data_IF_739300450348
#
_entry.id   IF_739300450348
#
_cell.length_a   1.000
_cell.length_b   1.000
_cell.length_c   1.000
_cell.angle_alpha   90.00
_cell.angle_beta   90.00
_cell.angle_gamma   90.00
#
_symmetry.space_group_name_H-M   'P 1'
#
loop_
_entity.id
_entity.type
_entity.pdbx_description
1 polymer ?
#
# COMPACT_ATOMS: atom_id res chain seq x y z
N UNK A 1 21.07 47.03 0.58
CA UNK A 1 20.72 46.94 1.93
C UNK A 1 19.14 46.38 1.20
N UNK A 2 18.82 44.98 1.06
CA UNK A 2 17.94 44.34 0.68
C UNK A 2 17.73 42.90 1.53
N UNK A 3 17.70 43.22 2.92
CA UNK A 3 17.62 41.69 3.69
C UNK A 3 16.79 41.63 4.85
N UNK A 4 15.61 42.05 4.42
CA UNK A 4 14.25 42.07 5.15
C UNK A 4 13.23 41.42 4.64
N UNK A 5 12.61 41.41 3.68
CA UNK A 5 11.54 41.42 2.62
C UNK A 5 12.27 39.61 2.21
N UNK A 6 13.11 39.41 2.08
CA UNK A 6 14.09 37.96 1.31
C UNK A 6 13.88 37.05 2.83
N UNK A 7 14.01 36.93 3.70
CA UNK A 7 13.92 36.39 4.72
C UNK A 7 12.53 36.11 4.88
N UNK A 8 11.49 36.70 5.03
CA UNK A 8 10.13 37.00 5.47
C UNK A 8 9.53 35.72 4.08
N UNK A 9 9.85 36.11 2.78
CA UNK A 9 9.25 35.04 2.20
C UNK A 9 9.59 33.84 1.79
N UNK A 10 10.91 33.42 2.45
CA UNK A 10 11.80 32.28 2.46
C UNK A 10 10.81 31.27 4.05
N UNK A 11 10.57 31.86 5.05
CA UNK A 11 9.96 31.32 6.06
C UNK A 11 8.39 31.13 5.92
N UNK A 12 7.96 32.33 4.67
CA UNK A 12 6.76 31.60 4.20
C UNK A 12 6.27 30.33 3.65
N UNK A 13 7.40 30.31 2.30
CA UNK A 13 7.96 29.20 1.35
C UNK A 13 8.00 28.11 2.28
N UNK A 14 8.73 28.21 3.77
CA UNK A 14 8.90 26.81 4.30
C UNK A 14 7.69 26.27 5.28
N UNK A 15 6.53 27.31 5.78
CA UNK A 15 5.53 27.34 6.19
C UNK A 15 4.56 27.02 5.24
N UNK A 16 4.90 27.23 4.07
CA UNK A 16 3.60 26.47 2.59
C UNK A 16 4.10 24.94 2.90
N UNK A 17 5.42 24.33 3.02
CA UNK A 17 5.83 23.00 2.64
C UNK A 17 5.67 22.61 3.66
N UNK A 18 5.50 23.22 4.95
CA UNK A 18 5.29 22.24 6.17
C UNK A 18 4.05 21.92 6.04
N UNK A 19 3.18 23.01 5.75
CA UNK A 19 1.67 22.41 5.83
C UNK A 19 1.23 21.76 4.79
N UNK A 20 1.83 21.40 3.56
CA UNK A 20 1.34 20.18 2.86
C UNK A 20 2.12 19.06 3.12
N UNK A 21 2.72 18.92 3.80
CA UNK A 21 3.53 18.00 4.55
C UNK A 21 3.05 17.64 5.38
N UNK A 22 1.84 17.78 6.36
CA UNK A 22 1.21 17.62 7.32
C UNK A 22 0.42 16.64 7.13
N UNK A 23 -0.16 16.50 5.65
CA UNK A 23 -1.89 15.70 5.04
C UNK A 23 -1.26 14.94 4.04
N UNK A 24 -0.20 13.95 4.45
CA UNK A 24 0.14 13.32 3.20
C UNK A 24 -0.56 11.84 3.14
N UNK A 25 -1.15 12.14 4.24
CA UNK A 25 -2.21 10.69 4.80
C UNK A 25 -3.77 11.32 3.82
N UNK A 26 -4.06 12.10 3.46
CA UNK A 26 -5.36 12.14 2.48
C UNK A 26 -5.14 11.48 1.55
N UNK A 27 -6.41 11.10 1.07
CA UNK A 27 -6.77 10.35 0.03
C UNK A 27 -7.04 11.42 -1.36
N UNK A 28 -6.33 10.98 -2.58
CA UNK A 28 -6.89 11.55 -3.70
C UNK A 28 -8.17 12.02 -3.78
N UNK A 29 -8.19 13.73 -4.47
CA UNK A 29 -9.67 13.88 -4.13
C UNK A 29 -10.72 12.58 -5.20
N UNK A 30 -11.84 12.55 -4.29
CA UNK A 30 -12.87 11.62 -4.36
C UNK A 30 -12.84 10.47 -4.00
N UNK A 31 -11.79 10.37 -3.33
CA UNK A 31 -11.75 9.00 -2.64
C UNK A 31 -11.50 9.20 -0.95
N UNK A 32 -11.90 7.82 -0.09
CA UNK A 32 -12.29 8.09 0.80
C UNK A 32 -10.93 7.22 1.80
N UNK A 33 -10.67 7.42 3.12
CA UNK A 33 -9.81 6.65 3.58
C UNK A 33 -10.27 5.68 4.20
N UNK A 34 -10.48 4.46 4.64
CA UNK A 34 -10.75 3.58 5.10
C UNK A 34 -9.46 3.02 6.37
N UNK A 35 -8.27 3.69 6.48
CA UNK A 35 -7.46 3.84 7.52
C UNK A 35 -7.68 5.31 8.26
N UNK A 36 -9.46 5.58 8.59
CA UNK A 36 -9.58 6.52 9.59
C UNK A 36 -8.42 6.30 10.79
N UNK A 37 -8.66 7.05 11.99
CA UNK A 37 -8.45 7.42 13.28
C UNK A 37 -8.98 5.92 13.78
N UNK A 38 -10.04 5.86 13.63
CA UNK A 38 -10.27 4.43 14.79
C UNK A 38 -10.23 2.89 14.03
N UNK A 39 -9.93 2.16 15.11
CA UNK A 39 -9.25 0.87 15.27
C UNK A 39 -10.09 -0.08 14.56
N UNK A 40 -11.51 0.72 14.24
CA UNK A 40 -12.97 -0.42 13.71
C UNK A 40 -12.92 -0.77 12.41
N UNK A 41 -11.85 0.43 11.61
CA UNK A 41 -11.92 0.52 10.04
C UNK A 41 -10.60 -0.40 9.75
N UNK A 42 -9.53 -0.50 10.60
CA UNK A 42 -8.41 -1.33 10.40
C UNK A 42 -8.53 -2.64 9.44
N UNK A 43 -9.46 -3.63 10.86
CA UNK A 43 -9.89 -4.98 10.26
C UNK A 43 -10.40 -5.00 9.19
N UNK A 44 -11.40 -3.81 8.59
CA UNK A 44 -11.36 -4.35 7.05
C UNK A 44 -10.84 -3.94 6.10
N UNK A 45 -10.00 -2.92 6.36
CA UNK A 45 -8.71 -2.65 5.27
C UNK A 45 -7.95 -4.04 5.26
N UNK A 46 -7.67 -4.34 6.06
CA UNK A 46 -7.15 -5.53 6.44
C UNK A 46 -7.63 -6.54 5.71
N UNK A 47 -8.76 -6.94 5.70
CA UNK A 47 -9.29 -7.72 4.95
C UNK A 47 -9.09 -7.75 3.42
N UNK A 48 -9.49 -6.54 3.25
CA UNK A 48 -9.67 -5.95 1.97
C UNK A 48 -7.81 -6.22 1.31
N UNK A 49 -7.11 -6.33 1.89
CA UNK A 49 -5.39 -6.24 1.35
C UNK A 49 -5.43 -7.97 1.34
N UNK A 50 -5.44 -8.64 2.13
CA UNK A 50 -5.76 -10.11 2.46
C UNK A 50 -6.44 -10.56 0.94
N UNK A 51 -7.61 -10.25 0.71
CA UNK A 51 -8.53 -10.75 -0.15
C UNK A 51 -7.94 -10.22 -1.93
N UNK A 52 -7.63 -9.18 -2.00
CA UNK A 52 -6.73 -8.19 -3.38
C UNK A 52 -5.40 -9.46 -3.43
N UNK A 53 -4.68 -9.96 -2.44
CA UNK A 53 -3.83 -10.77 -2.27
C UNK A 53 -3.81 -12.24 -2.94
N UNK A 54 -4.62 -12.60 -2.25
CA UNK A 54 -5.85 -13.96 -2.54
C UNK A 54 -5.38 -13.84 -4.23
N UNK A 55 -6.47 -12.95 -4.57
CA UNK A 55 -7.27 -12.92 -6.22
C UNK A 55 -6.14 -12.45 -6.70
N UNK A 56 -4.66 -12.04 -6.67
CA UNK A 56 -3.99 -11.47 -7.26
C UNK A 56 -3.20 -13.35 -7.48
N UNK A 57 -2.76 -13.75 -6.45
CA UNK A 57 -1.90 -15.16 -6.56
C UNK A 57 -2.70 -15.90 -7.44
N UNK A 58 -3.85 -16.23 -6.80
CA UNK A 58 -4.55 -17.14 -8.00
C UNK A 58 -4.41 -16.85 -9.08
N UNK A 59 -4.71 -15.62 -9.65
CA UNK A 59 -4.46 -15.07 -11.05
C UNK A 59 -3.31 -15.79 -11.76
N UNK A 60 -2.14 -16.17 -11.26
CA UNK A 60 -0.85 -16.23 -12.10
C UNK A 60 -0.32 -17.54 -11.52
N UNK A 61 0.90 -17.44 -12.74
CA UNK A 61 1.57 -19.01 -12.13
C UNK A 61 2.61 -18.71 -10.76
N UNK A 62 2.31 -20.10 -9.79
CA UNK A 62 3.12 -20.04 -8.93
C UNK A 62 4.67 -19.75 -8.76
N UNK A 63 4.96 -20.51 -9.92
CA UNK A 63 6.36 -20.42 -10.66
C UNK A 63 7.20 -19.07 -10.26
N UNK A 64 6.01 -18.14 -10.94
CA UNK A 64 6.76 -16.57 -11.46
C UNK A 64 6.53 -15.83 -9.92
N UNK A 65 6.11 -16.27 -9.23
CA UNK A 65 5.83 -15.22 -8.12
C UNK A 65 6.34 -15.86 -6.92
N UNK A 66 6.70 -17.01 -6.27
CA UNK A 66 7.29 -17.06 -5.27
C UNK A 66 6.29 -16.68 -4.47
N UNK A 67 6.38 -17.14 -2.88
CA UNK A 67 5.99 -17.59 -1.71
C UNK A 67 5.71 -16.30 -0.76
N UNK A 68 4.32 -15.88 -1.07
CA UNK A 68 4.23 -14.65 -0.12
C UNK A 68 3.90 -14.73 1.10
N UNK A 69 4.24 -13.99 2.38
CA UNK A 69 3.60 -14.58 3.53
C UNK A 69 1.73 -13.48 3.62
N UNK A 70 1.23 -14.03 4.36
CA UNK A 70 0.51 -12.89 4.95
C UNK A 70 0.63 -11.40 4.98
N UNK A 71 -0.33 -10.49 5.15
CA UNK A 71 -0.79 -9.01 4.79
C UNK A 71 0.17 -8.66 7.04
N UNK A 72 1.42 -7.74 6.28
CA UNK A 72 1.98 -7.27 7.52
C UNK A 72 1.46 -5.97 7.96
N UNK A 73 1.12 -5.25 7.40
CA UNK A 73 0.90 -4.08 7.59
C UNK A 73 0.10 -3.33 6.53
N UNK A 74 -0.96 -2.38 6.59
CA UNK A 74 -1.49 -1.70 6.19
C UNK A 74 -1.23 -0.50 5.76
N UNK A 75 -0.21 0.02 4.76
CA UNK A 75 -0.21 1.16 4.82
C UNK A 75 -0.87 2.22 3.89
N UNK A 76 -1.82 2.12 3.03
CA UNK A 76 -2.73 2.49 2.38
C UNK A 76 -4.04 1.28 2.56
N UNK A 77 -5.09 2.30 2.39
CA UNK A 77 -6.19 1.78 1.72
C UNK A 77 -7.77 2.42 2.06
N UNK A 78 -7.96 2.99 0.39
CA UNK A 78 -9.22 4.18 0.21
C UNK A 78 -9.72 3.21 -0.90
N UNK A 79 -10.74 3.82 -1.03
CA UNK A 79 -12.28 3.47 -1.16
C UNK A 79 -12.61 4.83 -1.99
N UNK A 80 -13.32 4.69 -3.51
CA UNK A 80 -14.41 5.54 -4.10
C UNK A 80 -15.27 4.47 -4.73
N UNK A 81 -16.40 5.07 -4.79
CA UNK A 81 -17.49 4.80 -5.85
C UNK A 81 -17.35 4.84 -7.12
N UNK A 82 -17.74 4.05 -7.97
CA UNK A 82 -18.10 4.39 -9.53
C UNK A 82 -18.97 3.91 -9.99
N UNK A 83 -20.17 4.57 -10.16
CA UNK A 83 -21.82 3.58 -10.14
C UNK A 83 -21.94 2.73 -9.38
N UNK A 84 -22.60 1.04 -10.14
CA UNK A 84 -23.13 0.34 -8.62
C UNK A 84 -20.90 -0.17 -8.34
N UNK A 85 -20.22 -0.46 -8.73
CA UNK A 85 -18.90 -0.64 -8.15
C UNK A 85 -18.26 0.23 -7.21
N UNK A 86 -17.40 -0.41 -6.08
CA UNK A 86 -16.54 0.12 -5.82
C UNK A 86 -15.11 -0.41 -6.15
N UNK A 87 -14.28 0.82 -6.13
CA UNK A 87 -12.96 0.63 -6.59
C UNK A 87 -12.46 0.94 -4.85
N UNK A 88 -11.33 -0.24 -5.00
CA UNK A 88 -10.43 -0.31 -3.60
C UNK A 88 -8.72 0.60 -3.68
N UNK A 89 -8.20 1.61 -3.42
CA UNK A 89 -6.80 1.46 -3.69
C UNK A 89 -6.06 0.93 -2.49
N UNK A 90 -5.20 -0.20 -2.60
CA UNK A 90 -4.75 -0.73 -1.44
C UNK A 90 -3.56 -0.75 -1.61
N UNK A 91 -2.30 -0.23 -0.55
CA UNK A 91 -1.02 -0.52 -0.46
C UNK A 91 -0.53 -0.93 0.92
N UNK A 92 0.16 -2.15 0.94
CA UNK A 92 0.41 -2.92 1.90
C UNK A 92 1.43 -3.62 1.93
N UNK A 93 2.22 -4.07 2.87
CA UNK A 93 3.56 -4.67 3.00
C UNK A 93 3.05 -6.26 3.57
N UNK A 94 4.03 -7.40 3.06
CA UNK A 94 3.94 -8.51 2.95
C UNK A 94 5.77 -8.96 3.09
N UNK A 95 5.67 -10.16 3.53
CA UNK A 95 7.04 -11.21 3.19
C UNK A 95 7.32 -11.69 1.67
N UNK A 96 8.26 -11.76 1.20
CA UNK A 96 8.42 -12.53 -0.14
C UNK A 96 9.45 -13.62 -0.02
N UNK A 97 9.17 -15.04 0.47
CA UNK A 97 10.28 -15.70 0.15
C UNK A 97 10.29 -16.57 -1.21
N UNK A 98 11.68 -16.79 -1.01
CA UNK A 98 12.13 -17.65 -2.56
C UNK A 98 12.76 -18.27 -1.66
N UNK A 99 12.69 -19.66 -1.93
CA UNK A 99 13.19 -20.86 -1.31
C UNK A 99 14.45 -21.57 -1.35
N UNK A 100 14.23 -21.15 -3.19
CA UNK A 100 15.50 -21.59 -3.86
C UNK A 100 16.66 -20.74 -3.84
N UNK A 101 16.78 -19.65 -2.68
CA UNK A 101 17.58 -18.51 -3.07
C UNK A 101 17.96 -18.52 -1.52
N UNK A 102 17.31 -19.01 -0.39
CA UNK A 102 17.29 -18.52 1.20
C UNK A 102 16.58 -17.19 1.86
N UNK A 103 16.31 -16.06 0.75
CA UNK A 103 15.92 -15.41 0.83
C UNK A 103 14.61 -14.67 1.42
N UNK A 104 14.50 -14.35 1.88
CA UNK A 104 13.33 -12.94 2.59
C UNK A 104 13.07 -11.83 2.29
N UNK A 105 12.45 -11.47 2.03
CA UNK A 105 12.35 -9.80 1.25
C UNK A 105 10.75 -9.28 1.70
N UNK A 106 11.10 -7.71 2.28
CA UNK A 106 9.62 -7.60 2.93
C UNK A 106 9.41 -6.53 1.02
N UNK A 107 8.18 -6.72 0.55
CA UNK A 107 7.63 -6.39 -0.31
C UNK A 107 6.29 -5.26 -0.05
N UNK A 108 6.15 -4.43 -0.60
CA UNK A 108 5.44 -3.47 -0.57
C UNK A 108 4.67 -3.54 -1.95
N UNK A 109 3.37 -3.72 -1.84
CA UNK A 109 2.89 -4.08 -2.80
C UNK A 109 1.87 -2.97 -2.88
N UNK A 110 1.11 -1.98 -4.03
CA UNK A 110 0.06 -1.06 -4.44
C UNK A 110 -0.89 -1.74 -5.99
N UNK A 111 -2.06 -2.26 -5.37
CA UNK A 111 -3.00 -2.66 -6.45
C UNK A 111 -4.37 -1.86 -5.92
N UNK A 112 -4.86 -1.83 -7.12
CA UNK A 112 -6.44 -1.65 -7.44
C UNK A 112 -7.66 -2.87 -7.32
N UNK A 113 -7.97 -3.21 -6.52
CA UNK A 113 -9.15 -4.13 -6.06
C UNK A 113 -10.87 -3.63 -6.55
N UNK A 114 -11.38 -4.50 -7.88
CA UNK A 114 -12.60 -3.66 -7.87
C UNK A 114 -14.02 -4.78 -7.36
N UNK A 115 -14.98 -4.19 -6.93
CA UNK A 115 -15.71 -5.00 -6.20
C UNK A 115 -17.32 -4.42 -6.28
N UNK A 116 -18.27 -5.39 -7.05
CA UNK A 116 -19.34 -4.74 -7.04
C UNK A 116 -20.20 -4.65 -5.87
N UNK A 117 -21.03 -3.79 -5.73
CA UNK A 117 -21.95 -3.94 -3.87
C UNK A 117 -22.66 -4.84 -3.94
N UNK A 118 -23.04 -5.64 -4.99
CA UNK A 118 -24.45 -6.84 -4.28
C UNK A 118 -23.20 -8.17 -4.77
N UNK A 119 -22.42 -7.70 -5.45
CA UNK A 119 -21.66 -9.01 -5.75
C UNK A 119 -20.31 -10.17 -5.85
N UNK A 120 -20.35 -11.40 -5.87
CA UNK A 120 -19.16 -12.01 -4.85
C UNK A 120 -17.79 -11.61 -6.23
N UNK A 121 -17.93 -11.23 -7.31
CA UNK A 121 -16.98 -10.97 -8.32
C UNK A 121 -16.25 -9.52 -7.78
N UNK A 122 -14.85 -10.08 -7.53
CA UNK A 122 -14.15 -8.86 -7.64
C UNK A 122 -13.03 -8.96 -8.26
N UNK A 123 -12.18 -8.06 -8.89
CA UNK A 123 -10.89 -8.14 -9.58
C UNK A 123 -9.82 -7.52 -9.36
N UNK A 124 -8.94 -7.87 -9.46
CA UNK A 124 -7.14 -7.07 -9.22
C UNK A 124 -6.91 -6.28 -10.36
N UNK A 125 -6.56 -5.07 -10.19
CA UNK A 125 -5.86 -4.41 -11.62
C UNK A 125 -4.47 -3.58 -10.94
N UNK A 126 -4.35 -2.97 -11.73
CA UNK A 126 -3.02 -1.77 -11.64
C UNK A 126 -1.96 -2.09 -10.52
N UNK A 127 -1.32 -3.47 -9.94
CA UNK A 127 -0.81 -3.97 -9.52
C UNK A 127 0.84 -3.28 -9.76
N UNK A 128 1.47 -2.67 -8.47
CA UNK A 128 2.83 -2.49 -8.63
C UNK A 128 3.47 -3.11 -6.92
N UNK A 129 4.34 -3.89 -7.57
CA UNK A 129 5.00 -4.41 -6.94
C UNK A 129 6.54 -3.63 -6.56
N UNK A 130 7.26 -3.34 -5.55
CA UNK A 130 7.99 -2.75 -4.75
C UNK A 130 8.93 -3.67 -3.95
N UNK A 131 9.99 -4.04 -4.16
CA UNK A 131 11.26 -5.00 -3.00
C UNK A 131 11.46 -3.99 -2.36
N UNK A 132 11.76 -3.68 -1.27
CA UNK A 132 11.98 -2.83 -0.29
C UNK A 132 13.52 -4.07 0.03
N UNK A 133 14.86 -3.32 -0.13
CA UNK A 133 15.99 -3.85 0.28
C UNK A 133 16.05 -4.02 1.95
N UNK A 134 15.33 -5.30 2.08
CA UNK A 134 15.68 -6.32 3.13
C UNK A 134 17.53 -6.66 3.33
N UNK A 135 18.13 -6.30 4.20
CA UNK A 135 19.45 -7.28 4.57
C UNK A 135 19.01 -8.30 4.38
N UNK A 136 19.68 -9.03 3.40
CA UNK A 136 19.91 -10.48 3.36
C UNK A 136 20.03 -11.20 4.38
N UNK A 137 19.38 -11.75 5.19
CA UNK A 137 19.39 -12.06 6.59
C UNK A 137 19.90 -13.92 6.24
N UNK A 138 20.62 -14.02 5.74
CA UNK A 138 21.57 -15.74 5.81
C UNK A 138 21.47 -15.52 7.21
N UNK A 139 20.44 -16.86 6.80
CA UNK A 139 20.63 -17.91 8.06
C UNK A 139 21.32 -19.61 7.63
N UNK A 140 22.82 -18.98 8.28
CA UNK A 140 23.38 -20.34 7.66
C UNK A 140 22.16 -21.46 8.95
N UNK A 141 21.44 -22.33 8.71
CA UNK A 141 21.45 -23.26 9.73
C UNK A 141 22.04 -24.17 8.68
N UNK A 142 23.61 -24.53 9.09
CA UNK A 142 24.10 -25.66 8.76
C UNK A 142 24.10 -26.79 9.88
N UNK A 143 24.74 -28.50 8.78
CA UNK A 143 24.79 -28.66 7.32
C UNK A 143 23.57 -29.48 7.00
#
# INVERSE_FOLDING_TARGET
MATCAGCLLVVLFLLCATIESSDATDPPAGWVSLLGIDRVETPTARGLCHTALRLYLDSRPKELIGDFSDVIEVLRADFRRVGPMKEYGLTFSVLKQRPAWGLIFNVIISLTLQKYDSSRYASVNNVEIMVVRGSATFSPSTP
#
